data_IF_060450075842
#
_entry.id   IF_060450075842
#
_cell.length_a   1.000
_cell.length_b   1.000
_cell.length_c   1.000
_cell.angle_alpha   90.00
_cell.angle_beta   90.00
_cell.angle_gamma   90.00
#
_symmetry.space_group_name_H-M   'P 1'
#
loop_
_entity.id
_entity.type
_entity.pdbx_description
1 polymer ?
#
# COMPACT_ATOMS: atom_id res chain seq x y z
N UNK A 1 18.33 18.18 -10.55
CA UNK A 1 17.30 19.17 -10.29
C UNK A 1 16.02 18.60 -10.63
N UNK A 2 15.54 18.90 -9.72
CA UNK A 2 13.85 18.25 -9.28
C UNK A 2 12.54 18.40 -10.11
N UNK A 3 13.13 18.58 -11.60
CA UNK A 3 11.94 18.76 -12.70
C UNK A 3 11.51 19.43 -12.45
N UNK A 4 10.84 20.71 -11.71
CA UNK A 4 9.67 21.35 -11.66
C UNK A 4 9.58 22.64 -12.43
N UNK A 5 8.85 22.68 -13.39
CA UNK A 5 8.86 23.97 -14.28
C UNK A 5 8.63 25.45 -13.55
N UNK A 6 8.44 25.37 -12.00
CA UNK A 6 8.17 26.23 -10.65
C UNK A 6 8.41 25.76 -9.90
N UNK A 7 8.62 26.74 -8.86
CA UNK A 7 9.02 26.43 -7.07
C UNK A 7 7.17 26.18 -6.71
N UNK A 8 7.08 25.02 -6.00
CA UNK A 8 6.03 24.68 -5.25
C UNK A 8 5.41 25.52 -4.27
N UNK A 9 4.41 25.93 -4.17
CA UNK A 9 4.07 26.66 -2.41
C UNK A 9 2.78 26.07 -1.66
N UNK A 10 3.69 25.34 -0.64
CA UNK A 10 3.39 24.26 0.38
C UNK A 10 2.02 25.28 1.11
N UNK A 11 0.82 24.45 1.14
CA UNK A 11 -0.03 24.80 1.93
C UNK A 11 0.16 24.82 3.40
N UNK A 12 0.16 26.19 3.84
CA UNK A 12 0.77 25.99 5.11
C UNK A 12 0.19 25.52 6.64
N UNK A 13 -1.07 24.13 5.64
CA UNK A 13 -1.43 23.29 7.11
C UNK A 13 -1.53 21.90 6.30
N UNK A 14 -0.81 21.77 4.78
CA UNK A 14 -0.39 20.45 4.59
C UNK A 14 -0.09 19.39 5.81
N UNK A 15 -1.07 18.04 6.15
CA UNK A 15 -0.31 17.34 6.85
C UNK A 15 0.47 16.10 6.31
N UNK A 16 1.30 16.37 6.90
CA UNK A 16 2.62 14.71 6.39
C UNK A 16 2.62 13.91 7.03
N UNK A 17 1.93 12.32 6.61
CA UNK A 17 2.23 11.05 6.83
C UNK A 17 3.40 10.79 7.98
N UNK A 18 3.08 10.54 8.94
CA UNK A 18 3.95 10.12 9.66
C UNK A 18 5.45 8.88 9.41
N UNK A 19 4.39 8.51 8.31
CA UNK A 19 5.73 7.55 7.35
C UNK A 19 6.18 8.32 7.08
N UNK A 20 5.81 9.07 5.72
CA UNK A 20 6.25 9.98 4.78
C UNK A 20 7.41 10.66 5.14
N UNK A 21 7.59 11.13 6.89
CA UNK A 21 8.39 11.81 7.29
C UNK A 21 9.33 10.82 8.01
N UNK A 22 9.52 9.97 8.35
CA UNK A 22 9.95 8.40 8.60
C UNK A 22 11.11 8.16 7.02
N UNK A 23 10.77 7.87 6.12
CA UNK A 23 11.58 7.41 4.77
C UNK A 23 12.12 8.76 4.52
N UNK A 24 12.18 10.09 4.73
CA UNK A 24 12.75 11.10 4.83
C UNK A 24 14.23 11.21 5.42
N UNK A 25 13.77 11.05 6.55
CA UNK A 25 14.35 10.76 7.50
C UNK A 25 15.39 9.64 7.23
N UNK A 26 15.41 8.47 7.10
CA UNK A 26 16.09 7.52 6.87
C UNK A 26 16.95 7.88 5.24
N UNK A 27 15.98 8.45 4.67
CA UNK A 27 16.94 8.64 2.90
C UNK A 27 18.19 10.11 3.80
N UNK A 28 17.85 10.75 4.25
CA UNK A 28 18.42 12.20 4.81
C UNK A 28 19.47 11.46 6.00
N UNK A 29 19.87 10.36 6.01
CA UNK A 29 21.59 9.91 6.32
C UNK A 29 20.98 9.09 8.08
N UNK A 30 20.17 9.00 8.32
CA UNK A 30 19.78 8.16 9.75
C UNK A 30 19.14 6.76 9.00
N UNK A 31 20.19 5.86 8.96
CA UNK A 31 20.19 4.39 8.99
C UNK A 31 19.07 3.73 8.38
N UNK A 32 19.40 3.23 7.03
CA UNK A 32 18.48 2.45 6.36
C UNK A 32 18.73 0.56 6.65
N UNK A 33 18.05 0.07 6.88
CA UNK A 33 18.14 -1.56 6.85
C UNK A 33 18.50 -2.06 5.08
N UNK A 34 19.20 -2.56 4.61
CA UNK A 34 19.49 -2.82 3.91
C UNK A 34 19.01 -3.96 2.70
N UNK A 35 17.64 -3.80 2.64
CA UNK A 35 16.85 -3.63 1.17
C UNK A 35 15.91 -3.04 0.65
N UNK A 36 15.13 -2.44 1.54
CA UNK A 36 14.68 -0.58 0.88
C UNK A 36 15.67 0.33 0.44
N UNK A 37 17.66 -0.05 0.60
CA UNK A 37 18.25 0.76 0.46
C UNK A 37 18.70 0.86 -1.12
N UNK A 38 18.75 -0.88 -2.19
CA UNK A 38 18.69 -0.80 -2.97
C UNK A 38 17.78 -0.37 -4.39
N UNK A 39 17.10 -0.53 -4.04
CA UNK A 39 15.42 0.27 -4.89
C UNK A 39 15.02 1.23 -5.21
N UNK A 40 14.83 1.76 -3.79
CA UNK A 40 14.56 3.35 -3.35
C UNK A 40 15.89 3.99 -3.22
N UNK A 41 17.27 3.89 -3.06
CA UNK A 41 18.48 4.62 -3.43
C UNK A 41 18.87 5.38 -4.63
N UNK A 42 18.03 4.69 -5.70
CA UNK A 42 17.72 5.34 -7.47
C UNK A 42 16.76 6.52 -7.58
N UNK A 43 15.42 6.48 -6.20
CA UNK A 43 14.32 7.50 -6.70
C UNK A 43 15.09 8.59 -6.08
N UNK A 44 14.44 10.01 -6.99
CA UNK A 44 14.32 11.02 -6.75
C UNK A 44 13.16 11.52 -5.96
N UNK A 45 12.53 11.00 -6.29
CA UNK A 45 11.23 11.41 -5.71
C UNK A 45 10.26 10.15 -5.23
N UNK A 46 9.35 10.36 -3.70
CA UNK A 46 8.48 10.07 -2.98
C UNK A 46 7.15 10.15 -3.09
N UNK A 47 6.15 9.34 -3.27
CA UNK A 47 4.97 9.92 -3.51
C UNK A 47 4.08 8.58 -2.84
N UNK A 48 3.21 8.96 -1.66
CA UNK A 48 2.02 8.21 -1.37
C UNK A 48 0.48 8.76 -1.95
N UNK A 49 -0.03 7.58 -1.95
CA UNK A 49 -1.48 7.30 -2.52
C UNK A 49 -2.39 6.72 -1.34
N UNK A 50 -3.44 7.41 -1.22
CA UNK A 50 -4.38 7.00 -0.22
C UNK A 50 -5.45 6.07 -1.43
N UNK A 51 -6.04 4.58 -0.68
CA UNK A 51 -7.16 4.27 -1.20
C UNK A 51 -8.56 5.59 -1.27
N UNK A 52 -9.27 5.26 -2.37
CA UNK A 52 -10.25 5.97 -2.48
C UNK A 52 -11.59 5.30 -1.87
N UNK A 53 -11.90 5.65 -0.86
CA UNK A 53 -12.83 4.83 -0.06
C UNK A 53 -14.24 4.65 -0.23
N UNK A 54 -14.65 5.92 -1.61
CA UNK A 54 -16.04 5.77 -2.02
C UNK A 54 -16.11 4.61 -3.50
N UNK A 55 -14.89 4.40 -3.91
CA UNK A 55 -14.87 3.08 -4.81
C UNK A 55 -14.67 1.76 -3.94
N UNK A 56 -14.69 1.68 -2.36
CA UNK A 56 -14.70 0.25 -2.07
C UNK A 56 -15.92 0.13 -1.91
N UNK A 57 -16.44 -1.25 -2.66
CA UNK A 57 -17.77 -2.43 -2.93
C UNK A 57 -17.38 -2.54 -0.70
N UNK A 58 -17.91 -1.96 -0.20
CA UNK A 58 -18.19 -2.58 1.27
C UNK A 58 -19.42 -4.00 0.55
N UNK A 59 -19.04 -4.60 1.54
CA UNK A 59 -19.41 -6.24 1.30
C UNK A 59 -20.76 -5.67 2.57
N UNK A 60 -21.93 -5.12 1.80
CA UNK A 60 -22.94 -4.78 3.15
C UNK A 60 -23.60 -6.13 3.11
N UNK A 61 -23.94 -7.33 2.88
CA UNK A 61 -24.84 -8.26 2.60
C UNK A 61 -23.77 -10.06 2.38
N UNK A 62 -22.70 -9.93 1.38
CA UNK A 62 -21.54 -11.18 1.33
C UNK A 62 -21.22 -11.75 1.97
N UNK A 63 -20.37 -12.71 2.39
CA UNK A 63 -19.65 -13.85 2.89
C UNK A 63 -18.32 -13.38 2.43
N UNK A 64 -17.98 -12.78 1.25
CA UNK A 64 -16.85 -12.10 0.60
C UNK A 64 -15.72 -11.55 1.70
N UNK A 65 -14.61 -11.98 1.86
CA UNK A 65 -13.75 -12.01 2.26
C UNK A 65 -12.40 -11.62 1.73
N UNK A 66 -12.82 -10.94 0.24
CA UNK A 66 -11.80 -9.80 -0.62
C UNK A 66 -12.50 -8.78 -0.36
N UNK A 67 -11.68 -7.97 -0.22
CA UNK A 67 -11.41 -6.41 -0.57
C UNK A 67 -10.86 -6.01 -1.74
N UNK A 68 -11.39 -4.92 -2.14
CA UNK A 68 -11.17 -4.43 -3.25
C UNK A 68 -10.75 -2.64 -2.67
N UNK A 69 -8.93 -2.40 -3.38
CA UNK A 69 -8.63 -1.03 -2.97
C UNK A 69 -8.30 -0.30 -4.14
N UNK A 70 -9.02 0.69 -4.87
CA UNK A 70 -8.33 1.41 -5.98
C UNK A 70 -7.19 2.59 -5.16
N UNK A 71 -6.37 3.13 -6.26
CA UNK A 71 -5.67 4.01 -6.04
C UNK A 71 -5.52 4.95 -7.06
N UNK A 72 -5.49 6.32 -7.13
CA UNK A 72 -5.44 7.15 -8.17
C UNK A 72 -3.87 7.29 -8.18
N UNK A 73 -3.46 7.18 -9.18
CA UNK A 73 -2.08 7.39 -9.50
C UNK A 73 -2.01 8.46 -10.52
N UNK A 74 -3.23 8.97 -11.35
CA UNK A 74 -3.18 10.16 -12.37
C UNK A 74 -1.82 11.11 -11.80
N UNK A 75 -1.49 11.33 -10.88
CA UNK A 75 -0.77 12.73 -10.53
C UNK A 75 0.92 12.43 -10.48
N UNK A 76 1.10 10.77 -11.15
CA UNK A 76 2.69 10.53 -11.76
C UNK A 76 2.86 11.11 -12.82
N UNK A 77 3.81 11.57 -12.91
CA UNK A 77 3.98 11.61 -14.72
C UNK A 77 4.61 10.90 -15.60
N UNK A 78 4.12 11.31 -16.73
CA UNK A 78 4.77 9.73 -17.80
C UNK A 78 6.41 10.10 -18.07
N UNK A 79 6.87 11.38 -17.79
CA UNK A 79 8.39 11.29 -18.24
C UNK A 79 9.03 10.19 -16.91
N UNK A 80 8.70 9.74 -15.46
CA UNK A 80 8.80 9.25 -14.37
C UNK A 80 8.86 7.79 -14.34
N UNK A 81 9.63 7.50 -14.14
CA UNK A 81 10.25 5.79 -13.90
C UNK A 81 9.84 5.42 -12.45
N UNK A 82 8.76 4.34 -11.76
CA UNK A 82 8.96 3.69 -10.92
C UNK A 82 9.97 2.63 -10.87
N UNK A 83 10.77 2.74 -9.59
CA UNK A 83 11.76 1.92 -9.39
C UNK A 83 11.66 0.52 -8.20
N UNK A 84 10.46 1.54 -7.05
CA UNK A 84 9.93 0.66 -6.42
C UNK A 84 8.43 1.16 -5.92
N UNK A 85 7.60 0.09 -5.55
CA UNK A 85 6.43 0.63 -4.62
C UNK A 85 6.14 -0.74 -3.09
N UNK A 86 5.31 0.50 -2.29
CA UNK A 86 5.15 0.06 -1.41
C UNK A 86 3.68 0.10 -1.15
N UNK A 87 2.78 -1.08 -0.84
CA UNK A 87 1.43 -1.49 -0.28
C UNK A 87 0.95 -1.63 1.44
N UNK A 88 1.05 -0.70 1.80
CA UNK A 88 0.61 -0.45 3.23
C UNK A 88 -0.53 -1.14 3.41
N UNK A 89 -0.86 -1.92 4.14
CA UNK A 89 -2.67 -2.29 4.84
C UNK A 89 -2.76 -2.15 6.50
N UNK A 90 -3.17 -1.26 7.30
CA UNK A 90 -3.40 -0.93 8.36
C UNK A 90 -5.04 -2.12 8.35
N UNK A 91 -4.70 -3.00 9.52
CA UNK A 91 -5.92 -3.80 10.32
C UNK A 91 -5.79 -2.94 11.46
N UNK A 92 -7.27 -2.18 11.85
CA UNK A 92 -8.02 -2.25 13.50
C UNK A 92 -8.00 -2.97 13.84
N UNK A 93 -7.24 -3.06 15.32
CA UNK A 93 -7.25 -4.05 16.05
C UNK A 93 -8.81 -4.52 16.42
N UNK A 94 -9.62 -5.11 16.38
CA UNK A 94 -10.84 -6.21 16.53
C UNK A 94 -10.64 -6.72 18.15
N UNK A 95 -11.17 -5.72 19.04
CA UNK A 95 -11.30 -6.27 20.56
C UNK A 95 -12.17 -7.20 20.34
N UNK A 96 -12.72 -8.43 19.34
CA UNK A 96 -14.17 -9.30 19.49
C UNK A 96 -13.07 -10.55 20.43
N UNK A 97 -13.95 -10.91 21.80
CA UNK A 97 -14.01 -11.68 22.63
C UNK A 97 -13.18 -13.32 21.95
N UNK A 98 -11.79 -13.04 22.18
CA UNK A 98 -11.78 -14.12 21.72
C UNK A 98 -11.69 -15.48 22.62
N UNK A 99 -12.87 -16.28 23.20
CA UNK A 99 -12.87 -16.71 24.23
C UNK A 99 -11.88 -17.99 24.35
N UNK A 100 -10.88 -17.93 23.95
CA UNK A 100 -9.78 -19.24 23.88
C UNK A 100 -8.47 -18.78 23.52
N UNK A 101 -7.83 -19.50 24.36
CA UNK A 101 -6.51 -18.78 24.04
C UNK A 101 -5.61 -19.69 22.74
N UNK A 102 -6.02 -19.61 21.72
CA UNK A 102 -5.91 -20.02 20.24
C UNK A 102 -5.23 -18.92 19.79
N UNK A 103 -4.31 -18.85 19.12
CA UNK A 103 -3.55 -17.86 18.23
C UNK A 103 -3.98 -18.59 16.80
N UNK A 104 -5.15 -17.59 16.54
CA UNK A 104 -5.15 -17.19 14.97
C UNK A 104 -4.56 -17.25 13.87
N UNK A 105 -4.23 -18.05 12.92
CA UNK A 105 -3.43 -17.61 11.54
C UNK A 105 -4.21 -17.52 10.46
N UNK A 106 -4.24 -16.40 10.12
CA UNK A 106 -5.06 -15.60 8.39
C UNK A 106 -3.77 -15.47 7.76
N UNK A 107 -4.13 -16.39 6.75
CA UNK A 107 -3.75 -16.41 4.83
C UNK A 107 -4.21 -14.94 3.85
N UNK A 108 -3.28 -14.24 4.14
CA UNK A 108 -3.97 -12.72 3.40
C UNK A 108 -3.26 -13.19 1.84
N UNK A 109 -3.73 -12.89 0.98
CA UNK A 109 -3.25 -13.39 -0.71
C UNK A 109 -3.82 -11.64 -1.54
N UNK A 110 -2.96 -11.36 -1.61
CA UNK A 110 -3.01 -9.71 -2.64
C UNK A 110 -2.65 -9.88 -3.85
N UNK A 111 -3.61 -9.46 -4.53
CA UNK A 111 -3.77 -9.31 -5.91
C UNK A 111 -4.24 -8.25 -6.89
N UNK A 112 -3.67 -8.32 -7.82
CA UNK A 112 -3.24 -7.15 -8.85
C UNK A 112 -4.75 -7.47 -9.95
N UNK A 113 -5.67 -6.60 -9.78
CA UNK A 113 -6.47 -6.71 -11.00
C UNK A 113 -5.69 -6.29 -12.20
N UNK A 114 -5.70 -6.98 -13.63
CA UNK A 114 -5.26 -6.62 -14.77
C UNK A 114 -6.27 -6.19 -15.58
N UNK A 115 -7.43 -6.60 -15.37
CA UNK A 115 -8.27 -6.44 -16.07
C UNK A 115 -9.39 -6.54 -15.04
N UNK A 116 -10.62 -5.56 -14.98
CA UNK A 116 -12.14 -5.69 -14.21
C UNK A 116 -12.82 -6.29 -14.40
N UNK A 117 -13.63 -6.55 -13.80
CA UNK A 117 -14.86 -6.95 -14.36
C UNK A 117 -15.92 -6.42 -14.99
N UNK A 118 -16.36 -7.22 -15.87
CA UNK A 118 -17.14 -6.14 -17.09
C UNK A 118 -18.54 -6.85 -16.99
N UNK A 119 -19.79 -6.60 -17.51
CA UNK A 119 -21.15 -6.77 -18.37
C UNK A 119 -20.83 -7.95 -18.94
N UNK A 120 -20.12 -8.04 -19.67
CA UNK A 120 -19.63 -9.58 -20.46
C UNK A 120 -19.05 -10.67 -19.48
N UNK A 121 -18.08 -9.80 -18.33
CA UNK A 121 -17.14 -11.23 -17.65
C UNK A 121 -17.49 -10.95 -16.26
N UNK A 122 -18.38 -11.75 -15.22
CA UNK A 122 -18.76 -11.21 -13.86
C UNK A 122 -17.23 -11.49 -12.94
N UNK A 123 -16.17 -12.24 -13.37
CA UNK A 123 -14.98 -12.66 -12.69
C UNK A 123 -13.90 -11.33 -13.23
N UNK A 124 -13.02 -10.63 -12.54
CA UNK A 124 -11.79 -9.81 -12.87
C UNK A 124 -10.93 -10.49 -13.38
N UNK A 125 -10.12 -10.56 -14.02
CA UNK A 125 -8.67 -11.12 -14.36
C UNK A 125 -7.21 -10.82 -13.09
N UNK A 126 -6.87 -11.65 -12.24
CA UNK A 126 -6.30 -11.02 -11.49
C UNK A 126 -4.48 -11.82 -11.40
N UNK A 127 -4.12 -11.25 -11.40
CA UNK A 127 -2.30 -12.02 -10.90
C UNK A 127 -2.28 -11.84 -9.49
N UNK A 128 -1.80 -12.84 -8.87
CA UNK A 128 -1.17 -12.94 -7.57
C UNK A 128 0.13 -11.92 -7.53
N UNK A 129 0.02 -10.76 -6.35
CA UNK A 129 1.24 -10.25 -6.43
C UNK A 129 2.10 -11.02 -4.95
N UNK A 130 1.58 -11.16 -4.07
CA UNK A 130 2.11 -11.56 -2.53
C UNK A 130 1.11 -12.48 -1.49
N UNK A 131 1.86 -13.30 -1.08
CA UNK A 131 1.05 -13.72 0.25
C UNK A 131 1.75 -14.03 1.53
N UNK A 132 0.76 -13.41 2.64
CA UNK A 132 1.42 -13.05 4.08
C UNK A 132 0.66 -14.08 5.00
N UNK A 133 1.43 -14.80 5.64
CA UNK A 133 0.83 -15.28 6.71
C UNK A 133 0.51 -13.94 8.01
N UNK A 134 -0.63 -14.30 8.38
CA UNK A 134 -0.35 -13.50 9.68
C UNK A 134 -0.61 -14.26 10.98
N UNK A 135 -0.19 -14.29 12.19
CA UNK A 135 -0.40 -14.52 13.07
C UNK A 135 -0.87 -13.76 14.18
N UNK A 136 -2.30 -13.61 14.50
CA UNK A 136 -3.18 -13.42 15.55
C UNK A 136 -2.84 -13.47 16.81
N UNK A 137 -2.20 -13.09 17.71
CA UNK A 137 -1.85 -12.58 18.92
C UNK A 137 -2.45 -11.73 19.84
N UNK A 138 -2.56 -11.87 20.43
CA UNK A 138 -3.09 -10.48 21.85
C UNK A 138 -2.39 -9.48 21.94
N UNK A 139 -1.30 -9.38 21.83
CA UNK A 139 -0.49 -8.28 21.47
C UNK A 139 0.22 -8.01 20.78
N UNK A 140 -0.56 -6.23 20.50
CA UNK A 140 1.10 -5.82 19.31
C UNK A 140 0.36 -5.71 17.91
N UNK A 141 0.34 -4.17 17.79
CA UNK A 141 -0.21 -3.07 16.74
C UNK A 141 1.01 -3.57 15.52
N UNK A 142 1.44 -4.82 14.86
CA UNK A 142 1.95 -5.00 13.65
C UNK A 142 1.68 -4.11 12.60
N UNK A 143 2.43 -2.83 12.48
CA UNK A 143 2.72 -1.92 10.87
C UNK A 143 3.14 -2.62 9.97
N UNK A 144 2.72 -3.43 8.63
CA UNK A 144 3.20 -4.11 8.04
C UNK A 144 3.46 -3.05 6.48
N UNK A 145 4.19 -2.90 6.35
CA UNK A 145 5.40 -1.95 5.07
C UNK A 145 5.07 -3.29 3.63
N UNK A 146 4.55 -3.33 3.23
CA UNK A 146 4.57 -4.47 1.85
C UNK A 146 5.42 -3.67 0.83
N UNK A 147 6.61 -4.04 0.25
CA UNK A 147 7.29 -3.90 -0.54
C UNK A 147 6.95 -4.52 -1.84
N UNK A 148 6.24 -3.99 -2.96
CA UNK A 148 5.68 -4.75 -4.21
C UNK A 148 7.02 -4.68 -5.05
N UNK A 149 7.69 -5.45 -5.03
CA UNK A 149 8.56 -5.81 -6.50
C UNK A 149 7.91 -6.46 -7.57
N UNK A 150 7.13 -5.15 -8.04
CA UNK A 150 6.65 -5.51 -9.21
C UNK A 150 6.56 -4.37 -10.11
N UNK A 151 7.86 -4.65 -11.37
CA UNK A 151 7.43 -3.39 -12.32
C UNK A 151 6.17 -3.33 -12.74
N UNK A 152 5.87 -2.21 -12.20
CA UNK A 152 4.34 -1.21 -12.89
C UNK A 152 5.31 -0.54 -14.57
N UNK A 153 3.94 -1.68 -15.24
CA UNK A 153 4.26 -0.87 -16.25
C UNK A 153 3.17 0.38 -16.91
N UNK A 154 3.69 1.25 -17.38
CA UNK A 154 3.23 2.23 -17.93
C UNK A 154 1.65 1.77 -18.29
#
# INVERSE_FOLDING_TARGET
MFGLKRRPSPSRGAVVPPYMRELYRLHAGHQLGARLERAASRANTVRSFHHDEALEELPETSRKTARRFFFNLTSIPNEESVTSAELQIFREQVQEAFENNSSYHHRINIYEIIKPATAASKDPVTRLLDTRWLTLSYTGSRKWPTVLDGQLSP
#
